data_IF_179281155448
#
_entry.id   IF_179281155448
#
_cell.length_a   1.000
_cell.length_b   1.000
_cell.length_c   1.000
_cell.angle_alpha   90.00
_cell.angle_beta   90.00
_cell.angle_gamma   90.00
#
_symmetry.space_group_name_H-M   'P 1'
#
loop_
_entity.id
_entity.type
_entity.pdbx_description
1 polymer ?
#
# COMPACT_ATOMS: atom_id res chain seq x y z
N UNK A 1 11.91 -8.97 -29.64
CA UNK A 1 10.53 -9.00 -29.48
C UNK A 1 10.03 -9.90 -28.63
N UNK A 2 10.44 -11.39 -28.07
CA UNK A 2 10.58 -12.27 -27.52
C UNK A 2 10.76 -11.51 -25.78
N UNK A 3 11.80 -10.95 -26.01
CA UNK A 3 12.46 -10.59 -24.68
C UNK A 3 11.66 -9.31 -24.10
N UNK A 4 10.49 -8.14 -24.63
CA UNK A 4 9.42 -7.69 -24.00
C UNK A 4 8.19 -8.17 -23.48
N UNK A 5 8.05 -9.52 -24.15
CA UNK A 5 6.71 -10.30 -23.79
C UNK A 5 6.98 -10.93 -22.79
N UNK A 6 8.23 -11.55 -22.62
CA UNK A 6 8.87 -12.26 -21.14
C UNK A 6 9.10 -11.39 -19.98
N UNK A 7 9.41 -9.85 -20.38
CA UNK A 7 9.54 -8.86 -19.08
C UNK A 7 7.94 -8.64 -18.75
N UNK A 8 6.98 -8.57 -19.71
CA UNK A 8 5.52 -7.98 -19.63
C UNK A 8 5.10 -8.73 -18.84
N UNK A 9 5.18 -10.06 -19.45
CA UNK A 9 4.70 -11.28 -18.82
C UNK A 9 5.10 -11.76 -17.17
N UNK A 10 6.68 -11.42 -16.63
CA UNK A 10 7.53 -11.58 -15.71
C UNK A 10 6.78 -10.51 -14.36
N UNK A 11 6.76 -9.38 -15.52
CA UNK A 11 6.04 -8.42 -14.28
C UNK A 11 4.91 -8.81 -13.80
N UNK A 12 3.82 -8.93 -14.70
CA UNK A 12 2.13 -9.14 -14.39
C UNK A 12 2.20 -10.41 -13.40
N UNK A 13 2.83 -11.16 -13.51
CA UNK A 13 2.50 -12.79 -13.13
C UNK A 13 3.49 -12.76 -12.07
N UNK A 14 5.02 -12.87 -12.42
CA UNK A 14 5.64 -13.46 -11.34
C UNK A 14 5.96 -12.45 -10.36
N UNK A 15 6.18 -11.29 -10.48
CA UNK A 15 6.89 -10.01 -9.87
C UNK A 15 5.06 -8.73 -8.99
N UNK A 16 4.21 -9.76 -9.84
CA UNK A 16 2.80 -9.10 -9.34
C UNK A 16 2.70 -9.00 -7.66
N UNK A 17 2.38 -7.41 -7.27
CA UNK A 17 2.47 -7.80 -5.76
C UNK A 17 1.48 -7.88 -5.33
N UNK A 18 0.01 -7.81 -6.26
CA UNK A 18 -1.48 -8.45 -5.80
C UNK A 18 -1.48 -10.33 -5.37
N UNK A 19 -0.73 -10.62 -6.45
CA UNK A 19 -1.10 -12.12 -6.56
C UNK A 19 0.19 -12.73 -5.82
N UNK A 20 1.42 -12.21 -5.50
CA UNK A 20 2.17 -12.85 -4.37
C UNK A 20 2.55 -12.57 -3.09
N UNK A 21 1.96 -11.01 -2.68
CA UNK A 21 2.26 -11.15 -1.63
C UNK A 21 1.12 -10.77 -0.33
N UNK A 22 -0.33 -11.13 -0.99
CA UNK A 22 -1.20 -11.19 -0.46
C UNK A 22 -1.74 -9.59 0.68
N UNK A 23 -0.83 -8.45 0.99
CA UNK A 23 -1.14 -7.20 1.06
C UNK A 23 -2.39 -6.64 0.90
N UNK A 24 -3.14 -6.51 1.75
CA UNK A 24 -4.99 -5.56 1.49
C UNK A 24 -5.58 -7.22 1.39
N UNK A 25 -5.55 -7.82 2.17
CA UNK A 25 -6.85 -9.02 2.53
C UNK A 25 -7.91 -8.58 2.88
N UNK A 26 -7.85 -7.66 4.56
CA UNK A 26 -8.16 -6.57 5.07
C UNK A 26 -9.68 -6.44 4.36
N UNK A 27 -9.73 -5.69 3.52
CA UNK A 27 -10.57 -4.77 2.57
C UNK A 27 -11.59 -5.86 1.89
N UNK A 28 -10.93 -6.91 1.14
CA UNK A 28 -11.46 -7.73 0.64
C UNK A 28 -12.15 -8.89 1.22
N UNK A 29 -11.81 -9.38 2.66
CA UNK A 29 -13.01 -10.25 3.33
C UNK A 29 -13.91 -9.41 4.31
N UNK A 30 -13.80 -8.15 3.86
CA UNK A 30 -15.11 -7.09 4.37
C UNK A 30 -15.88 -6.74 3.24
N UNK A 31 -15.74 -6.45 1.98
CA UNK A 31 -16.59 -6.27 1.01
C UNK A 31 -16.47 -7.71 0.01
N UNK A 32 -15.92 -8.63 0.08
CA UNK A 32 -16.95 -9.90 -0.61
C UNK A 32 -18.42 -10.27 -1.49
N UNK A 33 -19.44 -9.38 -0.36
CA UNK A 33 -20.55 -10.17 -0.52
C UNK A 33 -20.95 -8.96 -1.51
N UNK A 34 -20.59 -7.84 -1.55
CA UNK A 34 -21.66 -6.72 -2.36
C UNK A 34 -20.41 -5.82 -3.03
N UNK A 35 -20.61 -6.33 -4.87
CA UNK A 35 -19.97 -5.31 -5.58
C UNK A 35 -19.94 -3.86 -5.62
N UNK A 36 -21.06 -3.45 -5.38
CA UNK A 36 -21.23 -2.34 -4.90
C UNK A 36 -20.48 -1.52 -3.96
N UNK A 37 -20.50 -2.17 -2.46
CA UNK A 37 -19.58 -1.68 -1.59
C UNK A 37 -17.77 -2.18 -1.70
N UNK A 38 -17.44 -2.79 -2.71
CA UNK A 38 -16.06 -3.27 -2.84
C UNK A 38 -15.23 -2.36 -3.96
N UNK A 39 -16.31 -1.79 -4.52
CA UNK A 39 -16.10 -0.23 -5.40
C UNK A 39 -15.29 0.57 -5.00
N UNK A 40 -16.19 0.68 -3.63
CA UNK A 40 -16.44 1.87 -2.81
C UNK A 40 -14.72 1.60 -1.56
N UNK A 41 -14.84 0.01 -0.97
CA UNK A 41 -13.57 0.41 -0.61
C UNK A 41 -12.49 0.35 -1.50
N UNK A 42 -12.41 -0.32 -2.70
CA UNK A 42 -11.71 -0.55 -3.51
C UNK A 42 -10.62 0.77 -3.62
N UNK A 43 -11.27 2.08 -3.85
CA UNK A 43 -11.18 3.85 -4.21
C UNK A 43 -10.45 4.13 -3.07
N UNK A 44 -11.45 3.84 -1.75
CA UNK A 44 -10.82 4.34 -0.36
C UNK A 44 -9.47 3.68 0.07
N UNK A 45 -8.91 2.29 -0.15
CA UNK A 45 -7.72 1.88 -0.16
C UNK A 45 -6.39 2.29 -0.71
N UNK A 46 -6.75 2.63 -1.71
CA UNK A 46 -6.45 3.14 -3.21
C UNK A 46 -5.25 4.09 -2.54
N UNK A 47 -6.27 5.07 -2.10
CA UNK A 47 -6.51 5.99 -1.61
C UNK A 47 -5.23 6.15 -0.33
N UNK A 48 -5.78 5.60 0.28
CA UNK A 48 -5.06 5.36 1.57
C UNK A 48 -3.44 4.77 1.06
N UNK A 49 -3.19 3.95 0.22
CA UNK A 49 -1.93 2.94 -0.38
C UNK A 49 -0.94 4.46 -1.02
N UNK A 50 -1.62 4.94 -1.29
CA UNK A 50 -0.70 6.03 -2.12
C UNK A 50 -0.27 7.35 -0.88
N UNK A 51 -1.27 7.73 0.10
CA UNK A 51 -0.94 8.65 0.64
C UNK A 51 -0.27 8.11 1.65
N UNK A 52 -0.31 6.88 2.39
CA UNK A 52 0.92 6.43 2.85
C UNK A 52 1.77 5.71 2.48
N UNK A 53 2.04 5.64 1.33
CA UNK A 53 2.98 5.58 0.58
C UNK A 53 4.35 6.61 0.55
N UNK A 54 3.57 7.32 -0.29
CA UNK A 54 4.42 8.70 -0.21
C UNK A 54 4.75 9.43 1.10
N UNK A 55 3.87 9.51 2.21
CA UNK A 55 4.60 10.22 3.60
C UNK A 55 5.56 9.31 3.98
N UNK A 56 5.60 7.66 3.82
CA UNK A 56 6.37 6.85 4.32
C UNK A 56 7.48 7.17 3.88
N UNK A 57 7.88 7.27 2.31
CA UNK A 57 8.88 8.74 1.52
C UNK A 57 9.55 8.78 2.36
N UNK A 58 8.89 10.07 2.66
CA UNK A 58 8.93 11.56 3.36
C UNK A 58 10.19 11.52 4.80
N UNK A 59 9.06 10.61 5.10
CA UNK A 59 9.26 9.92 6.82
C UNK A 59 10.68 9.28 6.65
N UNK A 60 11.12 8.43 5.81
CA UNK A 60 12.46 7.43 5.41
C UNK A 60 13.63 8.66 5.13
N UNK A 61 13.13 9.03 4.30
CA UNK A 61 13.91 10.35 3.38
C UNK A 61 14.84 11.33 4.14
N UNK A 62 13.43 12.16 5.06
CA UNK A 62 14.09 12.95 5.63
C UNK A 62 14.67 13.10 7.46
N UNK A 63 13.77 12.41 7.80
CA UNK A 63 13.70 11.77 9.00
C UNK A 63 14.81 10.83 9.33
N UNK A 64 14.60 9.43 9.13
CA UNK A 64 15.13 8.30 9.07
C UNK A 64 16.69 7.99 8.84
N UNK A 65 17.14 8.69 7.53
CA UNK A 65 18.22 8.64 7.11
C UNK A 65 19.25 10.10 7.62
N UNK A 66 18.91 11.22 7.94
CA UNK A 66 20.02 12.35 8.04
C UNK A 66 19.98 12.14 10.15
N UNK A 67 19.36 11.05 10.47
CA UNK A 67 19.04 11.18 12.07
C UNK A 67 19.90 9.67 12.44
N UNK A 68 20.25 8.34 11.61
CA UNK A 68 20.80 7.50 11.57
C UNK A 68 19.89 6.36 12.32
N UNK A 69 18.57 6.89 12.49
CA UNK A 69 17.52 5.77 13.32
C UNK A 69 16.95 4.48 12.47
N UNK A 70 17.93 4.24 11.50
CA UNK A 70 17.16 2.98 10.64
C UNK A 70 15.91 2.15 10.85
N UNK A 71 16.60 1.52 12.83
CA UNK A 71 16.10 0.50 13.38
C UNK A 71 14.94 1.01 13.67
N UNK A 72 14.05 2.42 13.85
CA UNK A 72 12.60 2.77 13.80
C UNK A 72 12.01 2.33 12.99
N UNK A 73 12.55 2.20 11.18
CA UNK A 73 11.67 2.36 10.21
C UNK A 73 10.21 1.38 10.46
N UNK A 74 10.23 0.34 10.51
CA UNK A 74 9.18 -0.04 11.15
C UNK A 74 8.32 0.42 11.68
N UNK A 75 8.67 0.67 12.91
CA UNK A 75 7.40 1.51 13.92
C UNK A 75 6.76 2.68 13.19
N UNK A 76 7.70 3.35 12.99
CA UNK A 76 7.67 4.92 12.26
C UNK A 76 6.38 4.88 11.04
N UNK A 77 6.87 3.79 10.10
CA UNK A 77 5.75 3.23 9.24
C UNK A 77 4.26 2.93 9.75
N UNK A 78 4.44 1.79 10.65
CA UNK A 78 3.26 1.55 11.49
C UNK A 78 2.36 2.64 11.62
N UNK A 79 2.83 3.80 12.45
CA UNK A 79 2.67 4.83 13.39
C UNK A 79 1.84 5.86 12.07
N UNK A 80 2.81 5.82 11.07
CA UNK A 80 2.18 6.90 9.75
C UNK A 80 1.15 6.04 9.05
N UNK A 81 1.34 5.15 8.87
CA UNK A 81 -0.42 3.92 8.40
C UNK A 81 -1.20 4.28 9.24
N UNK A 82 -1.20 3.97 10.38
CA UNK A 82 -2.35 3.99 11.32
C UNK A 82 -2.90 5.85 11.60
N UNK A 83 -1.65 6.57 11.16
CA UNK A 83 -2.69 7.99 11.12
C UNK A 83 -2.94 8.61 10.16
N UNK A 84 -2.85 7.81 8.77
CA UNK A 84 -3.62 8.08 7.40
C UNK A 84 -4.71 7.41 7.48
N UNK A 85 -4.87 6.23 8.01
CA UNK A 85 -6.34 5.36 8.07
C UNK A 85 -7.25 6.41 8.75
N UNK A 86 -6.71 6.34 10.25
CA UNK A 86 -7.30 7.49 11.03
C UNK A 86 -7.80 8.14 10.76
N UNK A 87 -7.08 8.78 9.80
CA UNK A 87 -7.63 10.30 8.79
C UNK A 87 -8.88 9.97 8.55
N UNK A 88 -8.62 8.66 7.17
CA UNK A 88 -9.85 8.17 6.33
C UNK A 88 -10.92 7.87 6.66
N UNK A 89 -10.99 7.06 7.92
CA UNK A 89 -11.99 6.79 8.94
C UNK A 89 -13.33 8.36 9.08
N UNK A 90 -12.82 9.29 9.45
CA UNK A 90 -12.85 10.34 10.07
C UNK A 90 -13.34 11.21 8.58
N UNK A 91 -13.05 10.86 7.13
CA UNK A 91 -13.63 11.84 5.94
C UNK A 91 -14.66 10.65 4.73
N UNK A 92 -14.49 9.51 5.39
CA UNK A 92 -15.28 8.55 4.73
C UNK A 92 -16.77 8.37 5.48
#
# INVERSE_FOLDING_TARGET
>A
MNEYLLILVSTILVNNFVLVKFLGLCPFMGVSKKMDTAIGMGFATTFVLTLASITSYLINTYLLIPFELEYLRTIAFIVTIAAVVGFTELVV
#
